data_IF_105858287135
#
_entry.id   IF_105858287135
#
_cell.length_a   1.000
_cell.length_b   1.000
_cell.length_c   1.000
_cell.angle_alpha   90.00
_cell.angle_beta   90.00
_cell.angle_gamma   90.00
#
_symmetry.space_group_name_H-M   'P 1'
#
loop_
_entity.id
_entity.type
_entity.pdbx_description
1 polymer ?
#
# COMPACT_ATOMS: atom_id res chain seq x y z
N UNK A 1 2.35 -11.59 20.32
CA UNK A 1 3.14 -12.31 19.56
C UNK A 1 4.22 -11.56 19.13
N UNK A 2 5.50 -11.97 20.13
CA UNK A 2 6.76 -11.13 20.39
C UNK A 2 7.43 -11.33 18.82
N UNK A 3 7.39 -12.66 18.73
CA UNK A 3 8.22 -13.50 17.53
C UNK A 3 7.94 -12.19 16.07
N UNK A 4 6.37 -12.18 16.12
CA UNK A 4 5.95 -11.61 14.28
C UNK A 4 6.28 -10.11 15.41
N UNK A 5 6.04 -9.55 16.32
CA UNK A 5 6.62 -7.85 16.51
C UNK A 5 7.69 -7.64 16.30
N UNK A 6 9.22 -8.71 16.57
CA UNK A 6 10.42 -8.64 16.30
C UNK A 6 10.67 -8.89 14.80
N UNK A 7 9.69 -9.96 14.38
CA UNK A 7 10.22 -9.87 12.77
C UNK A 7 9.79 -8.62 11.94
N UNK A 8 8.43 -8.00 12.26
CA UNK A 8 8.34 -6.44 11.66
C UNK A 8 9.11 -5.58 11.82
N UNK A 9 10.18 -5.75 13.40
CA UNK A 9 11.00 -4.55 13.44
C UNK A 9 12.09 -4.65 12.87
N UNK A 10 13.13 -6.09 12.28
CA UNK A 10 14.00 -6.59 11.90
C UNK A 10 13.12 -6.33 10.39
N UNK A 11 12.44 -6.12 9.95
CA UNK A 11 11.72 -5.80 8.78
C UNK A 11 11.88 -5.14 8.04
N UNK A 12 11.54 -3.56 9.45
CA UNK A 12 11.35 -1.90 9.02
C UNK A 12 13.27 -1.64 8.34
N UNK A 13 14.06 -1.80 9.75
CA UNK A 13 15.48 -1.99 9.14
C UNK A 13 15.94 -2.31 8.03
N UNK A 14 15.59 -3.53 7.72
CA UNK A 14 16.07 -4.26 6.31
C UNK A 14 16.33 -3.53 5.43
N UNK A 15 14.75 -2.91 5.46
CA UNK A 15 14.15 -2.26 4.34
C UNK A 15 14.37 -0.27 4.27
N UNK A 16 14.79 -0.18 5.58
CA UNK A 16 15.92 1.23 5.40
C UNK A 16 16.39 1.52 3.87
N UNK A 17 17.40 0.26 3.90
CA UNK A 17 18.34 0.25 2.71
C UNK A 17 17.27 0.62 1.41
N UNK A 18 15.98 0.19 1.51
CA UNK A 18 15.24 0.50 -0.06
C UNK A 18 14.72 1.77 -0.48
N UNK A 19 15.33 2.50 -1.49
CA UNK A 19 15.33 3.42 -1.99
C UNK A 19 13.58 4.35 -1.91
N UNK A 20 13.07 4.27 -1.04
CA UNK A 20 11.89 4.57 -0.78
C UNK A 20 11.35 5.92 -1.56
N UNK A 21 12.52 6.85 -1.10
CA UNK A 21 11.94 8.47 -1.71
C UNK A 21 12.27 8.27 -3.25
N UNK A 22 12.87 7.71 -3.81
CA UNK A 22 13.44 7.26 -5.44
C UNK A 22 11.82 6.82 -6.21
N UNK A 23 11.63 5.79 -5.10
CA UNK A 23 10.48 4.50 -5.73
C UNK A 23 9.19 5.46 -5.40
N UNK A 24 8.95 6.22 -4.67
CA UNK A 24 7.46 7.02 -4.32
C UNK A 24 7.84 8.57 -5.46
N UNK A 25 8.54 8.45 -5.80
CA UNK A 25 8.99 10.21 -6.60
C UNK A 25 8.55 9.31 -8.12
N UNK A 26 8.98 7.97 -8.35
CA UNK A 26 8.80 7.70 -9.37
C UNK A 26 7.32 7.19 -9.84
N UNK A 27 6.58 6.60 -8.13
CA UNK A 27 5.09 6.53 -8.48
C UNK A 27 4.33 7.51 -8.63
N UNK A 28 4.95 8.58 -8.30
CA UNK A 28 3.98 9.59 -8.02
C UNK A 28 4.32 10.57 -9.52
N UNK A 29 5.36 10.30 -10.01
CA UNK A 29 5.29 10.55 -11.49
C UNK A 29 4.12 9.67 -12.47
N UNK A 30 4.28 8.46 -12.21
CA UNK A 30 3.44 7.55 -13.11
C UNK A 30 1.74 8.01 -12.86
N UNK A 31 1.40 8.37 -11.22
CA UNK A 31 0.25 8.56 -11.38
C UNK A 31 0.00 10.32 -11.77
N UNK A 32 1.13 11.03 -11.64
CA UNK A 32 0.37 12.42 -12.49
C UNK A 32 0.18 12.45 -14.22
N UNK A 33 0.87 11.64 -14.74
CA UNK A 33 0.88 11.04 -15.92
C UNK A 33 -0.34 10.60 -16.31
N UNK A 34 -1.09 9.87 -15.59
CA UNK A 34 -2.47 9.20 -15.85
C UNK A 34 -3.63 10.54 -15.21
N UNK A 35 -2.93 11.62 -15.53
CA UNK A 35 -3.68 12.71 -14.56
C UNK A 35 -4.48 12.44 -13.11
N UNK A 36 -3.98 11.41 -12.26
CA UNK A 36 -3.93 11.90 -10.67
C UNK A 36 -3.01 11.98 -9.98
N UNK A 37 -3.63 13.51 -9.34
CA UNK A 37 -2.60 14.63 -8.99
C UNK A 37 -3.28 14.72 -7.25
N UNK A 38 -4.67 13.91 -6.99
CA UNK A 38 -5.11 14.21 -5.80
C UNK A 38 -6.01 12.64 -5.64
N UNK A 39 -6.71 12.46 -4.82
CA UNK A 39 -7.46 11.89 -4.23
C UNK A 39 -7.23 10.30 -3.19
N UNK A 40 -8.15 9.51 -3.19
CA UNK A 40 -7.82 8.11 -2.70
C UNK A 40 -6.89 7.22 -3.50
N UNK A 41 -5.80 7.07 -3.00
CA UNK A 41 -5.23 5.71 -3.23
C UNK A 41 -4.65 4.81 -2.23
N UNK A 42 -4.89 3.08 -2.62
CA UNK A 42 -4.98 2.82 -1.43
C UNK A 42 -3.51 1.84 -1.78
N UNK A 43 -3.09 1.54 -0.94
CA UNK A 43 -1.87 0.79 -0.95
C UNK A 43 -2.03 -1.07 -0.38
N UNK A 44 -1.81 -1.61 -1.18
CA UNK A 44 -2.25 -3.13 -1.01
C UNK A 44 -0.90 -3.32 -0.37
N UNK A 45 -1.11 -4.42 0.54
CA UNK A 45 0.20 -4.76 1.35
C UNK A 45 1.48 -3.52 1.56
N UNK A 46 0.56 -2.66 2.26
CA UNK A 46 1.60 -1.48 2.94
C UNK A 46 2.71 -1.31 3.97
N UNK A 47 2.69 -2.81 4.38
CA UNK A 47 3.28 -3.06 5.66
C UNK A 47 3.81 -2.04 6.61
N UNK A 48 4.68 -1.68 6.83
CA UNK A 48 5.02 -0.88 8.00
C UNK A 48 5.08 0.82 7.53
N UNK A 49 3.78 0.81 6.16
CA UNK A 49 3.12 2.07 5.33
C UNK A 49 4.46 3.11 5.64
N UNK A 50 6.27 2.82 4.78
CA UNK A 50 6.45 3.89 4.33
C UNK A 50 6.29 4.15 3.09
N UNK A 51 5.92 3.56 2.14
CA UNK A 51 5.57 3.65 1.18
C UNK A 51 4.21 4.85 1.16
N UNK A 52 3.53 4.12 1.88
CA UNK A 52 1.98 4.80 2.18
C UNK A 52 2.31 6.56 2.96
N UNK A 53 3.21 6.95 3.88
CA UNK A 53 3.73 8.04 4.16
C UNK A 53 4.57 9.20 3.25
N UNK A 54 4.84 8.31 2.11
CA UNK A 54 5.53 8.89 1.51
C UNK A 54 4.66 9.52 0.35
N UNK A 55 3.64 8.36 -0.55
CA UNK A 55 2.34 9.06 -0.92
C UNK A 55 1.58 10.27 -0.55
N UNK A 56 1.07 9.55 0.66
CA UNK A 56 0.50 10.60 1.58
C UNK A 56 0.95 12.39 1.53
N UNK A 57 2.34 12.27 1.58
CA UNK A 57 3.18 13.34 1.78
C UNK A 57 3.24 14.24 0.69
N UNK A 58 2.66 13.80 -0.90
CA UNK A 58 2.40 14.43 -1.85
C UNK A 58 1.02 14.98 -2.01
N UNK A 59 0.89 14.72 -0.98
CA UNK A 59 -1.33 15.08 -1.06
C UNK A 59 -2.42 14.15 -1.47
N UNK A 60 -2.11 12.95 -1.65
CA UNK A 60 -2.73 11.96 -1.84
C UNK A 60 -3.42 11.69 -0.47
N UNK A 61 -4.76 10.89 -0.76
CA UNK A 61 -5.63 10.53 0.35
C UNK A 61 -5.32 9.08 0.94
N UNK A 62 -4.68 8.58 1.91
CA UNK A 62 -4.11 7.21 1.35
C UNK A 62 -4.57 6.20 2.44
N UNK A 63 -4.56 5.08 1.83
CA UNK A 63 -5.54 3.86 2.66
C UNK A 63 -4.87 2.51 2.26
N UNK A 64 -4.05 2.13 3.84
CA UNK A 64 -3.37 1.14 3.54
C UNK A 64 -3.80 -0.19 4.28
N UNK A 65 -3.84 -0.97 3.25
CA UNK A 65 -4.59 -2.73 3.62
C UNK A 65 -2.85 -3.67 3.84
N UNK A 66 -3.28 -4.33 5.01
CA UNK A 66 -2.34 -5.28 4.89
C UNK A 66 -2.93 -6.23 6.20
N UNK A 67 -2.61 -7.50 6.05
CA UNK A 67 -2.80 -8.39 6.72
C UNK A 67 -2.12 -8.70 8.20
N UNK A 68 -1.17 -8.48 8.14
CA UNK A 68 -0.10 -8.28 9.70
C UNK A 68 -0.37 -7.74 10.57
N UNK A 69 -1.30 -7.74 11.50
CA UNK A 69 -1.26 -6.65 12.70
C UNK A 69 0.04 -5.78 13.48
N UNK A 70 0.96 -6.52 13.31
CA UNK A 70 2.15 -6.35 14.02
C UNK A 70 3.05 -4.75 12.79
N UNK A 71 3.05 -5.24 11.39
CA UNK A 71 3.69 -4.76 10.76
C UNK A 71 2.46 -2.79 10.85
N UNK A 72 1.26 -3.06 10.84
CA UNK A 72 0.20 -2.24 10.77
C UNK A 72 0.18 -1.43 12.10
N UNK A 73 0.63 -2.12 13.17
CA UNK A 73 1.05 -0.75 14.46
C UNK A 73 2.40 -0.32 14.37
N UNK A 74 3.37 -0.38 13.60
CA UNK A 74 4.85 0.13 12.75
C UNK A 74 3.99 1.34 12.06
N UNK A 75 3.14 1.17 11.21
CA UNK A 75 2.31 2.07 10.07
C UNK A 75 1.61 3.10 11.04
N UNK A 76 0.88 2.61 12.25
CA UNK A 76 -0.05 3.80 12.89
C UNK A 76 0.99 4.53 13.90
N UNK A 77 2.08 3.90 14.41
CA UNK A 77 3.28 4.89 14.75
C UNK A 77 3.95 6.02 13.91
N UNK A 78 3.74 5.76 13.00
CA UNK A 78 4.75 6.42 11.79
C UNK A 78 3.31 7.72 11.19
N UNK A 79 2.23 7.21 11.45
CA UNK A 79 1.22 8.16 11.07
C UNK A 79 0.95 8.96 12.58
N UNK A 80 1.37 8.92 13.60
CA UNK A 80 1.45 9.86 14.61
C UNK A 80 2.24 10.65 14.81
N UNK A 81 3.56 10.14 14.33
CA UNK A 81 4.64 11.19 14.18
C UNK A 81 4.59 11.83 13.33
N UNK A 82 3.68 11.67 12.34
CA UNK A 82 4.04 12.36 10.97
C UNK A 82 3.13 13.13 10.99
N UNK A 83 2.05 13.23 11.55
CA UNK A 83 0.47 13.30 11.55
C UNK A 83 -0.77 13.73 10.21
N UNK A 84 -0.05 12.71 9.30
CA UNK A 84 -0.39 12.58 7.85
C UNK A 84 -2.20 11.67 8.87
N UNK A 85 -2.52 11.88 7.59
CA UNK A 85 -4.64 11.45 8.01
C UNK A 85 -4.52 10.41 6.51
N UNK A 86 -4.23 9.15 7.25
CA UNK A 86 -3.79 7.93 6.81
C UNK A 86 -4.83 7.00 7.32
N UNK A 87 -5.85 6.07 6.46
CA UNK A 87 -6.72 5.16 6.73
C UNK A 87 -6.09 3.83 6.97
N UNK A 88 -5.86 3.33 8.19
CA UNK A 88 -5.27 1.46 7.86
C UNK A 88 -6.23 0.49 7.97
N UNK A 89 -6.29 -0.11 7.12
CA UNK A 89 -7.28 -1.82 7.47
C UNK A 89 -6.50 -3.05 7.91
N UNK A 90 -6.65 -3.49 8.63
CA UNK A 90 -6.26 -5.17 8.65
C UNK A 90 -7.28 -5.91 7.63
N UNK A 91 -6.63 -6.18 6.61
CA UNK A 91 -6.87 -6.75 5.72
C UNK A 91 -6.59 -7.93 4.62
N UNK A 92 -7.07 -9.08 4.04
CA UNK A 92 -6.00 -9.51 3.26
C UNK A 92 -6.53 -9.01 1.80
N UNK A 93 -5.73 -8.90 0.65
CA UNK A 93 -5.54 -8.29 -0.42
C UNK A 93 -6.78 -9.53 -1.48
N UNK A 94 -6.98 -10.59 -1.08
CA UNK A 94 -7.78 -11.48 -1.73
C UNK A 94 -9.06 -10.79 -1.39
N UNK A 95 -9.16 -10.34 -0.33
CA UNK A 95 -10.44 -10.35 0.30
C UNK A 95 -10.96 -9.03 0.75
N UNK A 96 -10.26 -7.91 0.41
CA UNK A 96 -10.49 -6.90 1.22
C UNK A 96 -11.80 -6.20 0.69
N UNK A 97 -12.27 -5.20 1.26
CA UNK A 97 -13.62 -4.28 1.02
C UNK A 97 -13.21 -2.74 1.44
N UNK A 98 -13.79 -2.29 0.92
CA UNK A 98 -13.89 -0.57 1.31
C UNK A 98 -15.18 0.09 0.98
N UNK A 99 -14.61 1.15 1.52
CA UNK A 99 -16.62 1.44 1.82
C UNK A 99 -16.93 2.86 0.41
N UNK A 100 -15.54 2.94 -0.55
CA UNK A 100 -16.07 3.74 -1.63
C UNK A 100 -15.02 3.01 -2.74
N UNK A 101 -14.63 3.94 -3.68
CA UNK A 101 -13.68 4.07 -5.00
C UNK A 101 -12.66 4.59 -4.68
N UNK A 102 -11.89 4.23 -5.52
CA UNK A 102 -10.32 5.26 -4.73
C UNK A 102 -9.93 5.21 -6.66
N UNK A 103 -8.81 6.52 -6.71
CA UNK A 103 -8.71 6.89 -8.00
C UNK A 103 -7.61 6.21 -8.61
N UNK A 104 -6.93 5.55 -7.31
CA UNK A 104 -5.48 4.09 -7.80
C UNK A 104 -5.21 3.52 -6.88
N UNK A 105 -4.88 2.44 -6.85
CA UNK A 105 -4.11 1.28 -6.16
C UNK A 105 -3.13 0.94 -6.38
N UNK A 106 -1.98 0.50 -5.68
CA UNK A 106 -0.59 0.37 -6.02
C UNK A 106 -0.68 -0.54 -5.35
N UNK A 107 0.87 -1.72 -5.17
CA UNK A 107 0.62 -2.68 -4.50
C UNK A 107 2.73 -3.32 -5.02
N UNK A 108 3.34 -2.53 -4.31
CA UNK A 108 4.74 -2.69 -4.33
C UNK A 108 5.75 -3.06 -3.27
N UNK A 109 6.96 -2.91 -3.33
CA UNK A 109 8.06 -4.02 -2.93
C UNK A 109 7.28 -5.46 -2.70
N UNK A 110 7.38 -5.80 -3.91
CA UNK A 110 6.98 -7.93 -4.05
C UNK A 110 5.49 -7.92 -3.54
N UNK A 111 4.75 -7.30 -2.61
CA UNK A 111 3.71 -7.51 -2.34
C UNK A 111 2.87 -8.58 -2.71
N UNK A 112 2.50 -8.55 -4.13
CA UNK A 112 2.21 -8.71 -4.93
C UNK A 112 2.60 -10.55 -5.16
N UNK A 113 3.81 -10.77 -5.24
CA UNK A 113 4.83 -12.44 -5.41
C UNK A 113 4.31 -13.04 -4.25
N UNK A 114 3.81 -12.28 -3.24
CA UNK A 114 3.09 -13.50 -1.52
C UNK A 114 2.19 -14.31 -2.36
N UNK A 115 1.40 -13.46 -3.49
CA UNK A 115 0.08 -14.45 -4.26
C UNK A 115 0.75 -15.22 -4.58
N UNK A 116 0.79 -16.60 -4.62
CA UNK A 116 1.41 -17.69 -5.63
C UNK A 116 0.08 -18.64 -5.89
N UNK A 117 -0.99 -18.29 -5.74
CA UNK A 117 -1.75 -19.31 -6.52
C UNK A 117 -2.59 -18.12 -7.89
N UNK A 118 -2.57 -18.62 -9.12
CA UNK A 118 -3.51 -17.39 -10.41
C UNK A 118 -4.47 -17.60 -9.93
N UNK A 119 -5.33 -17.93 -9.03
CA UNK A 119 -6.86 -17.95 -8.60
C UNK A 119 -6.94 -16.88 -7.86
N UNK A 120 -5.93 -16.93 -7.16
CA UNK A 120 -6.00 -15.66 -6.12
C UNK A 120 -5.29 -14.67 -6.15
N UNK A 121 -4.59 -14.31 -7.41
CA UNK A 121 -4.03 -12.85 -8.38
C UNK A 121 -5.26 -13.29 -8.90
N UNK A 122 -5.89 -14.03 -9.59
CA UNK A 122 -7.60 -13.09 -10.06
C UNK A 122 -8.47 -11.92 -9.55
N UNK A 123 -8.53 -12.96 -8.52
CA UNK A 123 -9.06 -12.13 -7.54
C UNK A 123 -8.64 -10.51 -6.71
N UNK A 124 -7.20 -10.76 -6.23
CA UNK A 124 -7.13 -9.43 -6.02
C UNK A 124 -7.28 -8.71 -7.27
N UNK A 125 -6.84 -9.18 -8.53
CA UNK A 125 -7.18 -7.77 -9.88
C UNK A 125 -8.63 -8.08 -9.80
N UNK A 126 -9.65 -8.55 -9.66
CA UNK A 126 -11.08 -8.47 -9.54
C UNK A 126 -11.66 -7.43 -8.95
N UNK A 127 -11.33 -7.40 -7.16
CA UNK A 127 -11.37 -6.50 -6.02
C UNK A 127 -10.56 -5.35 -6.36
N UNK A 128 -9.61 -5.17 -6.79
CA UNK A 128 -9.07 -3.60 -7.07
C UNK A 128 -9.49 -3.26 -8.50
N UNK A 129 -10.13 -4.07 -9.12
CA UNK A 129 -11.42 -3.58 -10.31
C UNK A 129 -12.55 -2.89 -10.13
N UNK A 130 -13.16 -3.87 -9.40
CA UNK A 130 -14.15 -3.25 -8.53
C UNK A 130 -14.24 -1.84 -8.21
N UNK A 131 -13.03 -1.66 -7.27
CA UNK A 131 -13.01 -0.99 -6.43
C UNK A 131 -12.65 0.67 -7.12
N UNK A 132 -11.65 0.56 -8.53
CA UNK A 132 -11.35 1.40 -9.16
C UNK A 132 -12.21 2.21 -10.09
N UNK A 133 -12.15 3.53 -10.20
CA UNK A 133 -13.00 4.90 -10.29
C UNK A 133 -12.35 4.60 -11.77
N UNK A 134 -13.55 4.98 -12.88
CA UNK A 134 -13.61 4.94 -14.50
C UNK A 134 -12.22 5.98 -14.99
N UNK A 135 -11.30 5.51 -15.42
CA UNK A 135 -9.88 6.06 -15.52
C UNK A 135 -8.74 5.65 -14.42
N UNK A 136 -9.11 4.89 -13.75
CA UNK A 136 -8.52 4.75 -12.78
C UNK A 136 -7.21 3.33 -12.78
N UNK A 137 -6.14 3.57 -12.04
CA UNK A 137 -4.91 2.82 -12.72
C UNK A 137 -4.35 1.70 -11.35
N UNK A 138 -4.20 0.92 -11.51
CA UNK A 138 -3.37 0.19 -10.39
C UNK A 138 -1.89 -0.34 -11.22
N UNK A 139 -0.92 -0.13 -9.91
CA UNK A 139 0.35 -0.23 -10.04
C UNK A 139 0.99 -0.90 -9.57
N UNK A 140 1.89 -1.80 -9.96
CA UNK A 140 2.13 -2.92 -9.11
C UNK A 140 3.48 -3.50 -9.72
N UNK A 141 4.33 -3.72 -8.83
CA UNK A 141 5.32 -4.31 -8.88
C UNK A 141 5.59 -6.32 -8.50
N UNK A 142 6.75 -7.06 -9.71
CA UNK A 142 6.77 -8.29 -9.33
C UNK A 142 8.00 -8.74 -9.96
N UNK A 143 8.52 -9.95 -9.62
CA UNK A 143 9.83 -10.86 -10.10
C UNK A 143 9.55 -12.24 -10.64
#
# INVERSE_FOLDING_TARGET
MEAYTGFAAVYDIFMDNVPYEEWSSYLHGLLLEHGIEEGIVLDLGCGTGAMTERLAAFGYDMIGVDNSEDMLELAMEKRVQSGQDILYLLQDMREFELYGTVRAAVSVCDSVNYITEPEELKEVFRLVNNYLDPEGVFIFDFN
#
